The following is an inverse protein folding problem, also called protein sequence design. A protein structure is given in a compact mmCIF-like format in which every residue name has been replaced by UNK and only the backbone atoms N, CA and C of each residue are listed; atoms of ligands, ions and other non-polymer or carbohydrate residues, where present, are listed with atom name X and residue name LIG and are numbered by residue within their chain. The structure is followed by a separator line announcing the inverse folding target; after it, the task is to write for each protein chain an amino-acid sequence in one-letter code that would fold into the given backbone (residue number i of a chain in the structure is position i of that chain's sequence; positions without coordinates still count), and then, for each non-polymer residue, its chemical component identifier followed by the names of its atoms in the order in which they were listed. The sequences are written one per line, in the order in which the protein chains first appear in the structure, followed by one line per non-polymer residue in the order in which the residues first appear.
data_IF_907223611396
#
_entry.id   IF_907223611396
#
_cell.length_a   1.000
_cell.length_b   1.000
_cell.length_c   1.000
_cell.angle_alpha   90.00
_cell.angle_beta   90.00
_cell.angle_gamma   90.00
#
_symmetry.space_group_name_H-M   'P 1'
#
loop_
_entity.id
_entity.type
_entity.pdbx_description
1 polymer ?
#
# COMPACT_ATOMS: atom_id res chain seq x y z
N UNK A 1 -7.00 22.04 -46.02
CA UNK A 1 -5.43 21.48 -46.11
C UNK A 1 -5.21 21.05 -44.62
N UNK A 2 -5.03 23.04 -44.49
CA UNK A 2 -4.29 23.28 -43.16
C UNK A 2 -5.15 22.37 -41.72
N UNK A 3 -6.42 22.48 -41.56
CA UNK A 3 -6.70 21.82 -40.67
C UNK A 3 -6.92 20.08 -40.74
N UNK A 4 -6.73 19.52 -41.99
CA UNK A 4 -6.53 18.33 -42.01
C UNK A 4 -5.06 18.20 -41.35
N UNK A 5 -4.27 18.51 -41.23
CA UNK A 5 -2.40 18.75 -41.20
C UNK A 5 -2.71 18.61 -39.65
N UNK A 6 -3.48 19.82 -39.28
CA UNK A 6 -3.42 20.13 -37.49
C UNK A 6 -4.07 18.79 -36.90
N UNK A 7 -4.96 18.40 -37.69
CA UNK A 7 -5.75 17.46 -36.85
C UNK A 7 -4.97 16.31 -36.66
N UNK A 8 -4.06 15.84 -37.98
CA UNK A 8 -2.85 14.94 -37.66
C UNK A 8 -2.19 14.88 -36.95
N UNK A 9 -1.70 16.29 -36.46
CA UNK A 9 -0.51 16.64 -35.55
C UNK A 9 -1.13 16.01 -33.95
N UNK A 10 -2.57 16.39 -33.92
CA UNK A 10 -3.00 16.81 -32.37
C UNK A 10 -2.98 15.03 -32.52
N UNK A 11 -3.84 14.19 -33.44
CA UNK A 11 -3.99 12.69 -33.15
C UNK A 11 -2.35 11.85 -33.25
N UNK A 12 -1.25 12.84 -33.05
CA UNK A 12 -0.23 11.95 -33.59
C UNK A 12 0.49 12.12 -31.93
N UNK A 13 0.03 13.63 -31.34
CA UNK A 13 0.46 13.73 -29.92
C UNK A 13 -0.48 13.19 -28.88
N UNK A 14 -1.84 12.61 -29.61
CA UNK A 14 -2.66 11.64 -28.29
C UNK A 14 -2.28 10.58 -28.46
N UNK A 15 -1.54 10.22 -29.58
CA UNK A 15 -1.16 8.55 -29.42
C UNK A 15 0.25 8.30 -28.94
N UNK A 16 1.35 10.08 -28.90
CA UNK A 16 2.57 10.07 -27.64
C UNK A 16 2.18 9.52 -26.55
N UNK A 17 1.29 10.70 -25.90
CA UNK A 17 0.79 10.72 -24.74
C UNK A 17 0.63 8.91 -24.33
N UNK A 18 -0.72 8.63 -25.23
CA UNK A 18 -1.16 7.26 -24.35
C UNK A 18 -0.39 6.09 -24.26
N UNK A 19 1.12 6.30 -25.45
CA UNK A 19 2.39 5.60 -25.12
C UNK A 19 3.10 5.73 -23.82
N UNK A 20 2.96 6.70 -23.36
CA UNK A 20 3.82 7.31 -22.05
C UNK A 20 3.39 6.97 -20.90
N UNK A 21 2.05 6.92 -21.27
CA UNK A 21 1.10 6.38 -19.83
C UNK A 21 1.18 4.22 -19.55
N UNK A 22 1.79 4.09 -21.34
CA UNK A 22 1.54 2.53 -21.22
C UNK A 22 3.23 2.49 -20.25
N UNK A 23 3.99 3.16 -20.71
CA UNK A 23 5.43 3.28 -20.21
C UNK A 23 5.41 3.07 -18.75
N UNK A 24 4.39 3.96 -17.90
CA UNK A 24 4.43 4.19 -16.60
C UNK A 24 5.09 3.14 -15.53
N UNK A 25 5.47 3.64 -14.33
CA UNK A 25 6.10 3.17 -13.40
C UNK A 25 5.68 1.96 -12.53
N UNK A 26 4.89 1.44 -13.48
CA UNK A 26 4.32 -0.17 -12.94
C UNK A 26 5.25 -0.77 -13.37
N UNK A 27 6.11 -1.23 -14.38
CA UNK A 27 6.67 -2.04 -14.30
C UNK A 27 7.97 -2.55 -13.88
N UNK A 28 8.31 -0.95 -13.52
CA UNK A 28 9.80 -1.33 -12.21
C UNK A 28 9.14 -1.89 -10.93
N UNK A 29 8.02 -1.45 -10.45
CA UNK A 29 7.41 -2.25 -9.46
C UNK A 29 6.94 -3.09 -9.25
N UNK A 30 7.14 -3.96 -10.21
CA UNK A 30 6.26 -5.39 -10.97
C UNK A 30 8.13 -6.32 -10.75
N UNK A 31 9.10 -5.98 -11.52
CA UNK A 31 9.88 -6.53 -11.03
C UNK A 31 10.38 -6.80 -9.28
N UNK A 32 10.45 -5.74 -8.50
CA UNK A 32 10.45 -5.55 -7.29
C UNK A 32 9.48 -6.55 -6.44
N UNK A 33 8.42 -6.73 -7.07
CA UNK A 33 7.33 -7.08 -6.08
C UNK A 33 8.02 -8.52 -6.69
N UNK A 34 8.06 -9.43 -7.59
CA UNK A 34 9.07 -10.62 -8.24
C UNK A 34 10.06 -11.30 -7.35
N UNK A 35 10.73 -10.11 -7.35
CA UNK A 35 11.77 -10.12 -6.19
C UNK A 35 11.64 -10.34 -4.98
N UNK A 36 10.89 -9.77 -4.21
CA UNK A 36 9.94 -9.88 -3.30
C UNK A 36 9.39 -11.35 -2.79
N UNK A 37 8.23 -11.66 -3.76
CA UNK A 37 7.74 -12.99 -3.61
C UNK A 37 8.60 -13.80 -4.11
N UNK A 38 9.79 -13.69 -4.57
CA UNK A 38 10.57 -14.66 -4.93
C UNK A 38 11.82 -15.06 -3.49
N UNK A 39 11.80 -14.15 -2.62
CA UNK A 39 12.73 -13.98 -1.36
C UNK A 39 12.00 -14.35 -0.58
N UNK A 40 10.53 -14.63 -0.14
CA UNK A 40 9.47 -14.74 0.18
C UNK A 40 8.75 -16.39 0.42
N UNK A 41 9.15 -17.01 -0.89
CA UNK A 41 9.05 -18.43 -0.99
C UNK A 41 10.07 -18.91 -0.77
N UNK A 42 11.67 -18.72 -0.89
CA UNK A 42 12.45 -19.20 -0.94
C UNK A 42 13.08 -19.63 0.59
N UNK A 43 12.69 -18.14 1.70
CA UNK A 43 12.78 -18.56 2.77
C UNK A 43 11.94 -19.55 3.22
N UNK A 44 10.83 -20.04 3.02
CA UNK A 44 10.09 -21.31 3.70
C UNK A 44 10.95 -22.45 3.89
N UNK A 45 11.46 -22.85 2.83
CA UNK A 45 11.74 -23.93 2.56
C UNK A 45 13.23 -24.48 3.05
N UNK A 46 14.03 -23.48 3.61
CA UNK A 46 15.40 -24.21 3.99
C UNK A 46 15.90 -23.78 5.04
N UNK A 47 15.35 -24.41 6.58
CA UNK A 47 16.02 -24.00 7.47
C UNK A 47 14.90 -24.71 8.85
N UNK A 48 15.36 -26.43 8.94
CA UNK A 48 15.07 -27.16 9.76
C UNK A 48 16.51 -26.39 10.58
N UNK A 49 15.88 -26.31 11.82
CA UNK A 49 16.58 -25.89 13.44
C UNK A 49 17.77 -25.09 13.53
N UNK A 50 17.85 -24.13 13.81
CA UNK A 50 18.22 -24.42 15.54
C UNK A 50 16.99 -22.94 15.90
N UNK A 51 17.13 -23.28 17.44
CA UNK A 51 16.70 -22.31 18.74
C UNK A 51 17.94 -22.20 19.35
N UNK A 52 18.94 -21.04 18.82
CA UNK A 52 19.67 -20.35 19.56
C UNK A 52 19.72 -18.49 19.50
N UNK A 53 19.25 -18.91 20.79
CA UNK A 53 19.79 -16.88 21.15
C UNK A 53 21.05 -16.43 20.57
N UNK A 54 20.86 -16.10 19.43
CA UNK A 54 21.78 -14.76 18.97
C UNK A 54 21.79 -13.65 19.15
N UNK A 55 22.18 -13.19 20.61
CA UNK A 55 21.79 -11.50 21.03
C UNK A 55 23.33 -11.12 20.35
N UNK A 56 23.36 -10.80 19.49
CA UNK A 56 24.87 -9.76 18.94
C UNK A 56 24.19 -8.42 18.70
N UNK A 57 24.29 -7.57 19.91
CA UNK A 57 23.58 -5.99 20.00
C UNK A 57 24.36 -5.63 18.76
N UNK A 58 23.31 -4.35 18.29
CA UNK A 58 23.65 -2.96 17.10
C UNK A 58 23.83 -1.92 18.00
N UNK A 59 25.42 -1.75 18.49
CA UNK A 59 25.64 -0.45 19.14
C UNK A 59 25.31 0.84 18.24
N UNK A 60 24.33 0.85 18.29
CA UNK A 60 23.78 2.40 17.45
C UNK A 60 22.47 2.81 17.92
N UNK A 61 21.62 2.48 18.93
CA UNK A 61 20.28 3.21 18.53
C UNK A 61 20.21 2.91 20.07
N UNK A 62 19.98 4.07 20.59
CA UNK A 62 19.74 4.99 22.20
C UNK A 62 18.25 5.22 21.88
N UNK A 63 17.50 3.82 22.49
CA UNK A 63 15.87 4.14 22.79
C UNK A 63 16.17 4.00 24.39
N UNK A 64 15.26 4.97 24.44
CA UNK A 64 15.17 4.92 26.06
C UNK A 64 14.97 4.03 26.70
N UNK A 65 15.22 2.89 28.03
CA UNK A 65 13.98 2.83 28.95
C UNK A 65 12.92 3.27 29.26
N UNK A 66 12.01 2.40 28.65
CA UNK A 66 10.93 2.94 29.01
C UNK A 66 10.36 0.79 29.49
N UNK A 67 10.67 0.98 30.77
CA UNK A 67 10.30 0.05 31.50
C UNK A 67 8.34 0.19 31.94
N UNK A 68 7.71 -1.17 31.25
CA UNK A 68 6.28 -1.16 31.32
C UNK A 68 6.31 -2.64 32.11
N UNK A 69 5.98 -2.30 33.22
CA UNK A 69 5.50 -3.46 34.03
C UNK A 69 4.61 -4.43 33.90
N UNK A 70 4.67 -5.30 32.99
CA UNK A 70 3.59 -5.43 32.72
C UNK A 70 2.75 -6.80 33.44
N UNK A 71 2.74 -6.36 34.86
CA UNK A 71 1.70 -7.51 36.14
C UNK A 71 0.83 -6.41 36.64
N UNK A 72 -0.55 -6.07 35.42
CA UNK A 72 -1.66 -5.72 35.33
C UNK A 72 -2.41 -6.24 34.81
N UNK A 73 -3.05 -7.64 34.98
CA UNK A 73 -4.68 -8.27 33.99
C UNK A 73 -5.72 -7.05 34.56
N UNK A 74 -5.57 -5.99 33.05
CA UNK A 74 -6.60 -4.74 32.63
C UNK A 74 -6.72 -5.93 31.83
N UNK A 75 -7.62 -6.37 31.68
CA UNK A 75 -9.44 -6.88 30.70
C UNK A 75 -9.19 -5.32 29.75
N UNK A 76 -8.55 -5.47 28.64
CA UNK A 76 -8.82 -4.34 27.57
C UNK A 76 -9.71 -5.13 26.46
N UNK A 77 -10.75 -5.84 26.52
CA UNK A 77 -11.74 -6.17 25.35
C UNK A 77 -11.66 -4.21 24.27
N UNK A 78 -11.34 -4.28 22.99
CA UNK A 78 -11.08 -3.56 22.31
C UNK A 78 -12.62 -2.71 22.23
N UNK A 79 -12.58 -0.97 23.05
CA UNK A 79 -13.86 -0.53 22.87
C UNK A 79 -14.19 -0.22 21.58
N UNK A 80 -15.69 -0.58 21.39
CA UNK A 80 -16.03 -0.36 19.92
C UNK A 80 -15.82 0.80 19.52
N UNK A 81 -15.68 0.55 18.34
CA UNK A 81 -14.33 1.55 17.34
C UNK A 81 -15.51 2.91 17.31
N UNK A 82 -15.46 4.11 18.15
CA UNK A 82 -16.73 5.41 17.81
C UNK A 82 -16.41 5.46 16.50
N UNK A 83 -17.52 5.38 15.43
CA UNK A 83 -17.31 6.25 14.44
C UNK A 83 -17.58 7.67 14.63
N UNK A 84 -16.89 8.19 13.90
CA UNK A 84 -17.00 9.90 14.03
C UNK A 84 -18.35 9.66 13.21
N UNK A 85 -18.29 11.70 13.26
CA UNK A 85 -19.36 12.01 12.18
C UNK A 85 -19.61 11.44 10.76
N UNK A 86 -20.53 10.70 10.41
CA UNK A 86 -20.78 9.86 9.43
C UNK A 86 -21.85 10.69 8.26
N UNK A 87 -22.03 11.88 9.08
CA UNK A 87 -23.08 12.71 7.78
C UNK A 87 -23.11 12.70 6.20
N UNK A 88 -21.56 13.05 6.11
CA UNK A 88 -21.21 13.46 4.50
C UNK A 88 -21.70 11.65 3.81
N UNK A 89 -21.26 10.42 4.67
CA UNK A 89 -21.48 9.46 3.85
C UNK A 89 -22.85 9.15 4.00
N UNK A 90 -23.75 9.37 5.00
CA UNK A 90 -25.48 9.22 5.01
C UNK A 90 -25.57 10.05 3.29
N UNK A 91 -25.67 11.30 3.38
CA UNK A 91 -26.02 11.86 2.26
C UNK A 91 -25.37 11.52 0.53
N UNK A 92 -23.90 10.84 0.45
CA UNK A 92 -23.49 10.44 -0.73
C UNK A 92 -24.42 8.88 -0.71
N UNK A 93 -24.67 7.72 -0.05
CA UNK A 93 -25.41 6.91 -0.31
C UNK A 93 -27.27 7.42 -0.98
N UNK A 94 -27.31 8.51 -0.21
CA UNK A 94 -28.70 8.50 -0.59
C UNK A 94 -28.89 9.57 -1.98
N UNK A 95 -27.85 9.91 -2.24
CA UNK A 95 -27.66 10.47 -3.70
C UNK A 95 -27.17 9.53 -4.51
N UNK A 96 -27.17 8.58 -4.48
CA UNK A 96 -26.91 7.38 -5.23
C UNK A 96 -27.92 6.76 -5.41
N UNK A 97 -28.79 6.43 -4.16
CA UNK A 97 -30.14 5.61 -4.28
C UNK A 97 -31.63 6.42 -5.24
N UNK A 98 -31.40 7.91 -5.47
CA UNK A 98 -32.29 8.74 -5.97
C UNK A 98 -31.46 8.85 -7.24
N UNK A 99 -30.21 8.05 -7.77
CA UNK A 99 -30.13 7.98 -9.10
C UNK A 99 -30.11 6.63 -9.41
N UNK A 100 -30.74 5.57 -8.67
CA UNK A 100 -30.66 4.25 -9.14
C UNK A 100 -32.33 4.20 -9.13
N UNK A 101 -33.15 5.25 -9.04
CA UNK A 101 -34.67 5.00 -9.35
C UNK A 101 -34.92 5.26 -10.59
#
# INVERSE_FOLDING_TARGET
PAMADELGELLREFEEVMEDFGRGPAHQYEQHLQELKRKAGQNVYDSGIDELESASTSPGSSLSSSEEDLNTPANALPSKAKLGDTQELEEFIADLDRALE
#
